data_IF_190033961641
#
_entry.id   IF_190033961641
#
_cell.length_a   1.000
_cell.length_b   1.000
_cell.length_c   1.000
_cell.angle_alpha   90.00
_cell.angle_beta   90.00
_cell.angle_gamma   90.00
#
_symmetry.space_group_name_H-M   'P 1'
#
loop_
_entity.id
_entity.type
_entity.pdbx_description
1 polymer ?
#
# COMPACT_ATOMS: atom_id res chain seq x y z
N UNK A 1 -14.37 -4.38 -47.56
CA UNK A 1 -14.40 -3.34 -46.92
C UNK A 1 -14.70 -3.12 -45.19
N UNK A 2 -15.59 -4.44 -45.31
CA UNK A 2 -15.37 -5.26 -43.39
C UNK A 2 -14.03 -4.80 -42.59
N UNK A 3 -12.98 -5.13 -43.08
CA UNK A 3 -11.38 -5.75 -42.83
C UNK A 3 -11.20 -4.26 -42.43
N UNK A 4 -11.30 -3.30 -42.66
CA UNK A 4 -10.37 -1.77 -43.04
C UNK A 4 -10.90 -1.37 -41.74
N UNK A 5 -12.23 -1.32 -41.27
CA UNK A 5 -13.14 -1.38 -39.93
C UNK A 5 -12.24 -1.86 -38.83
N UNK A 6 -11.76 -3.26 -38.93
CA UNK A 6 -11.29 -4.10 -37.83
C UNK A 6 -10.02 -3.49 -37.27
N UNK A 7 -9.16 -3.52 -38.83
CA UNK A 7 -7.96 -2.60 -38.68
C UNK A 7 -8.16 -1.34 -37.78
N UNK A 8 -8.58 0.05 -38.30
CA UNK A 8 -8.98 0.69 -37.62
C UNK A 8 -9.16 1.04 -35.98
N UNK A 9 -10.26 -0.23 -35.22
CA UNK A 9 -10.55 -0.21 -34.08
C UNK A 9 -9.15 -0.58 -33.09
N UNK A 10 -8.58 -1.55 -33.85
CA UNK A 10 -7.48 -2.41 -33.20
C UNK A 10 -6.13 -1.34 -33.19
N UNK A 11 -6.17 -0.47 -33.77
CA UNK A 11 -4.96 0.67 -33.91
C UNK A 11 -5.61 1.70 -32.69
N UNK A 12 -6.62 2.08 -32.80
CA UNK A 12 -7.39 3.31 -31.67
C UNK A 12 -7.18 2.07 -30.42
N UNK A 13 -7.46 1.29 -30.38
CA UNK A 13 -7.33 0.53 -29.04
C UNK A 13 -5.58 0.18 -28.31
N UNK A 14 -5.48 0.35 -29.25
CA UNK A 14 -3.35 0.05 -29.17
C UNK A 14 -3.16 1.43 -28.74
N UNK A 15 -3.19 2.27 -29.22
CA UNK A 15 -2.69 3.99 -28.66
C UNK A 15 -3.80 4.16 -27.64
N UNK A 16 -4.62 3.67 -27.38
CA UNK A 16 -5.02 3.93 -25.88
C UNK A 16 -4.41 3.08 -24.90
N UNK A 17 -4.05 2.25 -24.79
CA UNK A 17 -3.10 1.44 -24.14
C UNK A 17 -2.12 1.83 -23.75
N UNK A 18 -1.23 2.58 -24.89
CA UNK A 18 0.05 3.53 -24.56
C UNK A 18 -0.18 4.75 -23.80
N UNK A 19 -1.24 5.47 -23.91
CA UNK A 19 -1.44 6.24 -23.10
C UNK A 19 -1.62 5.46 -21.68
N UNK A 20 -2.43 4.92 -21.66
CA UNK A 20 -2.48 4.57 -20.10
C UNK A 20 -0.94 4.20 -19.30
N UNK A 21 -0.23 3.78 -20.01
CA UNK A 21 1.51 3.57 -19.48
C UNK A 21 2.01 4.46 -19.11
N UNK A 22 2.01 5.39 -20.12
CA UNK A 22 2.88 6.71 -19.97
C UNK A 22 1.99 7.62 -18.84
N UNK A 23 1.20 7.23 -18.17
CA UNK A 23 0.65 7.83 -17.05
C UNK A 23 1.15 7.00 -15.71
N UNK A 24 1.46 6.45 -15.78
CA UNK A 24 1.93 5.35 -14.52
C UNK A 24 3.35 5.66 -13.77
N UNK A 25 4.06 6.46 -14.35
CA UNK A 25 5.72 6.65 -14.04
C UNK A 25 5.84 7.67 -13.11
N UNK A 26 4.46 8.75 -12.93
CA UNK A 26 4.67 9.67 -11.35
C UNK A 26 4.06 9.58 -10.53
N UNK A 27 3.45 8.91 -9.86
CA UNK A 27 2.44 8.04 -8.86
C UNK A 27 2.58 6.77 -8.77
N UNK A 28 3.90 6.42 -7.46
CA UNK A 28 3.58 4.83 -7.36
C UNK A 28 2.20 4.82 -6.53
N UNK A 29 1.52 4.30 -6.60
CA UNK A 29 0.21 4.18 -5.78
C UNK A 29 -0.05 2.87 -5.88
N UNK A 30 0.49 2.09 -5.18
CA UNK A 30 -0.43 -0.12 -5.77
C UNK A 30 -1.20 0.09 -4.31
N UNK A 31 -2.11 -1.21 -4.76
CA UNK A 31 -3.24 -1.34 -4.31
C UNK A 31 -2.28 -2.98 -2.96
N UNK A 32 -2.42 -2.82 -2.16
CA UNK A 32 -1.48 -4.16 -1.49
C UNK A 32 -2.73 -4.61 -0.47
N UNK A 33 -2.76 -5.97 -0.48
CA UNK A 33 -3.41 -6.93 0.75
C UNK A 33 -2.44 -6.83 2.22
N UNK A 34 -2.93 -6.33 3.23
CA UNK A 34 -1.81 -6.92 4.74
C UNK A 34 -2.83 -7.25 5.40
N UNK A 35 -2.38 -8.14 6.26
CA UNK A 35 -2.34 -9.43 7.34
C UNK A 35 -2.05 -8.19 8.57
N UNK A 36 -3.07 -7.52 9.38
CA UNK A 36 -2.47 -6.58 10.91
C UNK A 36 -3.00 -7.66 11.66
N UNK A 37 -1.64 -7.97 12.46
CA UNK A 37 -1.36 -9.16 13.59
C UNK A 37 -2.42 -8.50 14.78
N UNK A 38 -2.72 -8.95 15.97
CA UNK A 38 -3.58 -8.78 17.04
C UNK A 38 -3.37 -7.46 17.86
N UNK A 39 -1.94 -7.40 17.97
CA UNK A 39 -1.63 -6.66 19.15
C UNK A 39 0.00 -5.84 17.91
N UNK A 40 -0.16 -4.37 18.26
CA UNK A 40 0.64 -3.59 17.75
C UNK A 40 2.12 -4.00 19.17
N UNK A 41 3.41 -3.42 18.44
CA UNK A 41 4.64 -3.37 19.04
C UNK A 41 5.43 -2.15 19.06
N UNK A 42 6.02 -1.88 19.55
CA UNK A 42 6.83 -0.74 19.31
C UNK A 42 8.25 -0.92 18.40
N UNK A 43 8.57 -0.33 17.63
CA UNK A 43 9.45 -0.70 16.62
C UNK A 43 10.10 1.38 16.43
N UNK A 44 10.96 1.11 15.76
CA UNK A 44 12.21 1.88 15.45
C UNK A 44 11.72 2.32 13.89
N UNK A 45 10.87 3.34 13.23
CA UNK A 45 10.73 3.99 12.17
C UNK A 45 11.61 4.64 11.16
N UNK A 46 13.11 4.93 12.00
CA UNK A 46 13.85 5.29 11.25
C UNK A 46 15.26 4.49 11.36
N UNK A 47 15.79 4.27 10.70
CA UNK A 47 17.13 3.12 10.22
C UNK A 47 17.90 3.28 11.31
N UNK A 48 18.00 5.06 11.68
CA UNK A 48 19.20 5.60 12.26
C UNK A 48 18.97 5.71 14.27
N UNK A 49 17.77 5.10 14.32
CA UNK A 49 17.63 4.91 15.64
C UNK A 49 16.39 6.00 16.24
N UNK A 50 16.66 7.32 16.85
CA UNK A 50 15.65 8.37 17.37
C UNK A 50 14.21 7.88 18.55
N UNK A 51 13.30 7.89 18.27
CA UNK A 51 12.15 7.85 19.14
C UNK A 51 11.60 6.29 18.94
N UNK A 52 11.23 5.45 19.54
CA UNK A 52 10.10 4.48 19.40
C UNK A 52 9.35 4.85 19.05
N UNK A 53 8.46 3.72 18.03
CA UNK A 53 6.91 4.15 17.87
C UNK A 53 6.23 2.96 18.13
N UNK A 54 4.99 3.21 18.50
CA UNK A 54 3.81 1.93 18.54
C UNK A 54 3.22 1.55 17.63
N UNK A 55 3.27 0.87 16.27
CA UNK A 55 2.69 0.83 15.22
C UNK A 55 2.34 -0.83 15.32
N UNK A 56 1.37 -0.77 13.99
CA UNK A 56 0.85 -1.49 13.75
C UNK A 56 2.01 -2.71 12.86
N UNK A 57 2.00 -4.65 13.29
CA UNK A 57 2.65 -5.15 12.79
C UNK A 57 1.89 -5.96 11.71
N UNK A 58 2.57 -5.99 10.44
CA UNK A 58 1.61 -6.45 9.01
C UNK A 58 2.80 -7.31 7.96
N UNK A 59 1.81 -8.06 7.44
CA UNK A 59 2.36 -9.22 6.76
C UNK A 59 1.68 -8.88 5.45
N UNK A 60 2.64 -8.45 4.30
CA UNK A 60 2.40 -8.55 3.36
C UNK A 60 1.87 -8.98 2.30
N UNK A 61 1.10 -9.54 1.10
CA UNK A 61 1.10 -11.00 0.43
C UNK A 61 2.08 -11.77 -0.37
N UNK A 62 3.47 -11.00 -0.29
CA UNK A 62 4.91 -11.59 -0.36
C UNK A 62 5.41 -12.65 0.99
N UNK A 63 4.59 -11.88 2.05
CA UNK A 63 5.09 -12.96 2.96
C UNK A 63 5.83 -11.72 3.81
N UNK A 64 6.11 -10.80 3.56
CA UNK A 64 7.07 -9.53 4.24
C UNK A 64 6.48 -9.22 5.82
N UNK A 65 7.49 -9.50 6.62
CA UNK A 65 6.24 -8.74 8.05
C UNK A 65 6.88 -7.19 8.54
N UNK A 66 6.62 -6.44 8.35
CA UNK A 66 6.98 -5.16 9.01
C UNK A 66 6.26 -4.34 9.59
N UNK A 67 6.21 -2.81 10.07
CA UNK A 67 5.56 -1.63 11.27
C UNK A 67 5.12 -0.55 10.20
N UNK A 68 3.78 -0.73 10.84
CA UNK A 68 3.40 0.62 10.40
C UNK A 68 2.74 1.66 11.26
N UNK A 69 3.13 2.55 11.40
CA UNK A 69 2.82 3.85 12.50
C UNK A 69 0.98 3.64 12.70
N UNK A 70 0.68 4.16 11.43
CA UNK A 70 -0.57 4.91 11.24
C UNK A 70 -1.41 4.38 9.83
N UNK A 71 -2.64 3.99 9.87
CA UNK A 71 -3.44 3.99 8.31
C UNK A 71 -4.53 4.49 8.54
N UNK A 72 -4.71 5.83 7.43
CA UNK A 72 -5.57 6.41 7.36
C UNK A 72 -7.05 5.57 6.88
N UNK A 73 -7.98 5.97 7.90
CA UNK A 73 -9.06 5.29 7.84
C UNK A 73 -9.05 4.43 8.75
N UNK A 74 -8.50 4.00 9.24
CA UNK A 74 -8.47 2.17 9.85
C UNK A 74 -7.66 2.29 11.36
N UNK A 75 -7.31 3.44 11.59
CA UNK A 75 -6.85 3.80 13.19
C UNK A 75 -7.76 3.69 14.10
N UNK A 76 -9.04 4.55 13.59
CA UNK A 76 -10.14 4.96 14.31
C UNK A 76 -11.09 3.37 14.18
N UNK A 77 -11.33 2.40 13.57
CA UNK A 77 -11.79 1.38 13.64
C UNK A 77 -10.52 0.18 14.18
N UNK A 78 -9.54 0.22 14.45
CA UNK A 78 -8.74 -1.04 14.86
C UNK A 78 -8.98 -1.22 16.64
N UNK A 79 -9.14 -2.70 16.62
CA UNK A 79 -9.22 -3.05 18.51
C UNK A 79 -8.26 -4.06 18.37
N UNK A 80 -7.97 -3.95 19.57
CA UNK A 80 -6.76 -5.07 19.90
C UNK A 80 -7.30 -6.10 20.36
N UNK A 81 -6.22 -7.09 20.05
CA UNK A 81 -7.36 -8.67 20.17
C UNK A 81 -7.63 -9.14 18.67
N UNK A 82 -7.66 -8.38 17.78
CA UNK A 82 -8.16 -8.68 16.80
C UNK A 82 -7.50 -8.80 15.77
N UNK A 83 -7.04 -9.65 14.43
CA UNK A 83 -6.45 -10.13 13.82
C UNK A 83 -7.30 -9.48 12.30
N UNK A 84 -6.48 -8.04 11.46
CA UNK A 84 -7.36 -8.18 10.36
C UNK A 84 -7.09 -8.23 9.06
N UNK A 85 -7.28 -8.76 7.88
CA UNK A 85 -6.86 -8.93 6.58
C UNK A 85 -7.49 -7.10 6.08
N UNK A 86 -6.92 -6.46 5.47
CA UNK A 86 -6.96 -5.18 4.98
C UNK A 86 -6.76 -5.01 3.76
N UNK A 87 -7.45 -4.47 2.95
CA UNK A 87 -6.93 -3.74 1.63
C UNK A 87 -6.40 -2.43 1.66
N UNK A 88 -5.02 -1.59 1.51
CA UNK A 88 -4.87 -0.45 1.43
C UNK A 88 -4.30 0.22 -0.01
N UNK A 89 -4.55 1.40 -0.11
CA UNK A 89 -3.47 2.01 -1.28
C UNK A 89 -2.35 2.45 0.00
N UNK A 90 -0.95 2.01 -0.65
CA UNK A 90 0.45 2.45 -0.50
C UNK A 90 0.83 3.30 -1.07
N UNK A 91 1.38 4.40 -0.89
CA UNK A 91 1.58 5.69 -1.72
C UNK A 91 3.17 5.72 -1.24
N UNK A 92 4.00 5.78 -1.79
CA UNK A 92 5.46 6.45 -1.85
C UNK A 92 5.61 7.72 -1.71
N UNK A 93 6.16 8.11 -0.46
CA UNK A 93 6.54 9.59 -0.68
C UNK A 93 7.87 10.23 -0.62
N UNK A 94 8.31 9.97 -1.93
CA UNK A 94 10.22 10.75 -2.31
C UNK A 94 10.47 12.05 -1.38
N UNK A 95 11.44 12.00 -0.64
CA UNK A 95 11.83 13.04 -0.56
C UNK A 95 12.13 14.30 -1.10
N UNK A 96 11.65 15.42 -0.67
CA UNK A 96 11.92 16.51 -1.46
C UNK A 96 13.48 17.38 -1.43
N UNK A 97 14.44 16.25 -1.73
CA UNK A 97 15.72 16.78 -2.08
C UNK A 97 16.37 16.46 -3.29
N UNK A 98 17.13 17.03 -4.07
CA UNK A 98 17.26 16.79 -5.55
C UNK A 98 18.55 15.74 -5.23
N UNK A 99 19.07 15.52 -4.20
CA UNK A 99 20.05 14.28 -4.80
C UNK A 99 19.79 13.64 -3.50
N UNK A 100 18.81 13.28 -2.96
CA UNK A 100 18.33 12.47 -1.94
C UNK A 100 18.33 11.16 -2.50
N UNK A 101 18.98 10.03 -1.49
CA UNK A 101 18.29 8.61 -1.78
C UNK A 101 17.05 8.00 -1.91
N UNK A 102 16.19 7.17 -2.74
CA UNK A 102 14.98 7.08 -2.50
C UNK A 102 15.13 6.03 -1.41
N UNK A 103 16.00 5.37 -0.48
CA UNK A 103 15.56 5.20 0.70
C UNK A 103 15.22 6.10 1.62
N UNK A 104 15.41 6.96 1.73
CA UNK A 104 15.08 8.13 3.03
C UNK A 104 13.38 8.58 2.70
N UNK A 105 12.59 8.32 1.49
CA UNK A 105 11.17 8.16 1.24
C UNK A 105 10.69 7.53 2.55
N UNK A 106 9.38 7.90 2.71
CA UNK A 106 8.36 6.85 3.45
C UNK A 106 7.07 6.59 2.56
N UNK A 107 6.43 5.56 3.13
CA UNK A 107 5.22 4.83 2.57
C UNK A 107 3.55 5.56 3.35
N UNK A 108 2.98 5.98 2.55
CA UNK A 108 1.55 6.58 3.11
C UNK A 108 0.56 5.50 3.39
N UNK A 109 -0.06 4.86 4.15
CA UNK A 109 -1.43 3.70 3.87
C UNK A 109 -2.57 4.38 3.99
N UNK A 110 -3.63 4.18 2.97
CA UNK A 110 -4.75 4.54 2.89
C UNK A 110 -6.16 3.60 3.28
N UNK A 111 -6.76 3.21 4.33
CA UNK A 111 -7.52 2.16 3.74
C UNK A 111 -8.53 2.39 2.63
N UNK A 112 -8.39 0.61 2.10
CA UNK A 112 -9.87 1.10 0.90
C UNK A 112 -11.27 0.03 1.66
N UNK A 113 -10.59 -0.93 2.14
CA UNK A 113 -11.97 -2.14 3.23
C UNK A 113 -11.02 -2.68 3.94
N UNK A 114 -11.76 -3.59 4.86
CA UNK A 114 -11.59 -4.48 5.74
C UNK A 114 -12.27 -5.45 5.34
N UNK A 115 -11.21 -6.73 4.88
CA UNK A 115 -12.10 -8.26 4.72
C UNK A 115 -12.27 -8.81 5.25
N UNK A 116 -11.56 -8.77 6.34
CA UNK A 116 -11.96 -9.96 7.48
C UNK A 116 -11.37 -9.31 8.45
N UNK A 117 -11.84 -9.62 10.13
CA UNK A 117 -11.45 -9.19 11.11
C UNK A 117 -12.00 -10.34 11.81
N UNK A 118 -11.00 -10.95 12.84
CA UNK A 118 -10.82 -12.67 14.02
C UNK A 118 -10.55 -11.94 14.94
N UNK A 119 -11.26 -12.03 16.48
CA UNK A 119 -11.08 -12.40 17.34
C UNK A 119 -9.83 -13.33 17.97
N UNK A 120 -8.42 -12.97 18.42
CA UNK A 120 -7.42 -13.84 18.51
C UNK A 120 -7.76 -14.08 20.18
N UNK A 121 -8.96 -13.96 21.11
CA UNK A 121 -8.94 -14.06 22.13
C UNK A 121 -9.50 -15.55 22.43
N UNK A 122 -9.68 -16.68 21.66
CA UNK A 122 -10.34 -17.47 21.35
C UNK A 122 -8.83 -18.39 21.30
N UNK A 123 -8.15 -19.12 22.10
CA UNK A 123 -6.79 -20.13 22.03
C UNK A 123 -7.63 -20.75 21.62
#
# INVERSE_FOLDING_TARGET
MKIRFIINGLGVVLLFLSLLFSCSKENSIKIEVLNVEAYKELFYPLPFGGAQDYGYVVTDSEGNRFHISNIEGFDEQYEEGFEYMIKVFARHISPDCKNCPDALGYDEYTLVEIISKKCKCES
#
